data_IF_069667060305
#
_entry.id   IF_069667060305
#
_cell.length_a   1.000
_cell.length_b   1.000
_cell.length_c   1.000
_cell.angle_alpha   90.00
_cell.angle_beta   90.00
_cell.angle_gamma   90.00
#
_symmetry.space_group_name_H-M   'P 1'
#
loop_
_entity.id
_entity.type
_entity.pdbx_description
1 polymer ?
#
# COMPACT_ATOMS: atom_id res chain seq x y z
N UNK A 1 36.82 -3.49 -13.96
CA UNK A 1 36.48 -2.32 -13.34
C UNK A 1 36.28 -2.63 -11.88
N UNK A 2 36.90 -2.16 -10.57
CA UNK A 2 36.20 -2.86 -9.17
C UNK A 2 34.59 -2.81 -9.61
N UNK A 3 33.63 -3.55 -9.21
CA UNK A 3 32.21 -3.77 -8.99
C UNK A 3 31.86 -2.49 -7.87
N UNK A 4 31.10 -1.52 -8.33
CA UNK A 4 30.43 -0.75 -7.13
C UNK A 4 29.68 -1.06 -6.19
N UNK A 5 29.60 -0.95 -5.08
CA UNK A 5 29.18 -1.70 -3.62
C UNK A 5 28.13 -1.32 -3.46
N UNK A 6 27.10 -2.06 -2.90
CA UNK A 6 25.64 -1.63 -2.73
C UNK A 6 26.13 0.09 -2.12
N UNK A 7 26.60 0.11 -1.00
CA UNK A 7 26.34 1.80 0.05
C UNK A 7 27.39 2.57 -0.56
N UNK A 8 28.19 2.32 -1.89
CA UNK A 8 28.98 3.35 -3.16
C UNK A 8 27.86 3.68 -3.69
N UNK A 9 27.13 2.93 -4.46
CA UNK A 9 26.11 3.32 -5.65
C UNK A 9 24.45 4.40 -5.13
N UNK A 10 24.29 3.54 -3.59
CA UNK A 10 23.43 4.59 -2.91
C UNK A 10 23.58 5.94 -2.90
N UNK A 11 24.65 6.29 -2.42
CA UNK A 11 25.55 7.11 -1.79
C UNK A 11 25.56 8.23 -3.26
N UNK A 12 25.85 7.39 -4.24
CA UNK A 12 26.67 8.46 -5.63
C UNK A 12 25.13 8.38 -5.93
N UNK A 13 24.17 7.88 -5.84
CA UNK A 13 22.59 8.21 -6.33
C UNK A 13 21.94 9.30 -5.62
N UNK A 14 22.08 9.36 -4.27
CA UNK A 14 21.85 10.38 -2.93
C UNK A 14 22.52 11.73 -3.66
N UNK A 15 23.98 11.81 -3.71
CA UNK A 15 24.87 12.73 -3.76
C UNK A 15 24.18 13.63 -5.56
N UNK A 16 23.65 13.17 -6.40
CA UNK A 16 22.56 13.18 -7.90
C UNK A 16 21.33 13.93 -7.41
N UNK A 17 20.97 13.63 -6.22
CA UNK A 17 19.89 14.37 -6.05
C UNK A 17 19.93 16.04 -6.24
N UNK A 18 19.08 16.57 -6.72
CA UNK A 18 19.36 18.05 -7.21
C UNK A 18 18.85 18.81 -5.74
N UNK A 19 20.09 19.89 -5.84
CA UNK A 19 19.45 20.80 -5.26
C UNK A 19 17.97 21.44 -4.25
N UNK A 20 16.98 21.47 -5.27
CA UNK A 20 15.46 21.59 -4.54
C UNK A 20 14.68 20.66 -3.95
N UNK A 21 15.31 19.28 -3.97
CA UNK A 21 15.00 17.81 -3.53
C UNK A 21 15.83 17.45 -2.21
N UNK A 22 16.89 18.52 -2.06
CA UNK A 22 17.55 17.90 -1.31
C UNK A 22 17.01 17.98 -0.18
N UNK A 23 17.11 17.15 1.39
CA UNK A 23 16.74 17.17 2.26
C UNK A 23 17.71 18.30 3.61
N UNK A 24 17.36 18.00 4.71
CA UNK A 24 18.18 19.02 5.75
C UNK A 24 19.27 18.82 5.81
N UNK A 25 20.51 19.52 5.76
CA UNK A 25 21.95 19.19 5.53
C UNK A 25 22.45 18.01 6.99
N UNK A 26 21.98 18.44 8.20
CA UNK A 26 22.20 17.40 9.28
C UNK A 26 21.34 15.93 9.03
N UNK A 27 20.36 15.74 8.37
CA UNK A 27 19.66 14.59 8.32
C UNK A 27 20.15 13.95 6.82
N UNK A 28 20.85 15.00 5.65
CA UNK A 28 21.25 14.27 4.97
C UNK A 28 22.71 13.75 5.20
N UNK A 29 23.62 14.20 6.64
CA UNK A 29 24.70 13.69 7.04
C UNK A 29 24.33 12.33 7.50
N UNK A 30 23.55 12.33 8.06
CA UNK A 30 22.52 11.17 8.86
C UNK A 30 22.60 9.96 8.01
N UNK A 31 21.95 10.16 7.26
CA UNK A 31 21.70 9.72 5.65
C UNK A 31 22.77 9.08 4.85
N UNK A 32 23.76 10.11 4.10
CA UNK A 32 25.17 9.57 3.90
C UNK A 32 25.63 8.37 4.86
N UNK A 33 25.74 8.88 5.92
CA UNK A 33 26.83 7.48 7.10
C UNK A 33 26.05 6.11 6.98
N UNK A 34 24.42 6.46 6.98
CA UNK A 34 23.63 5.10 6.65
C UNK A 34 24.30 4.47 5.90
N UNK A 35 24.40 4.94 4.57
CA UNK A 35 24.29 4.54 3.33
C UNK A 35 25.81 3.94 3.38
N UNK A 36 26.75 4.54 3.59
CA UNK A 36 28.04 4.35 4.04
C UNK A 36 28.50 2.92 4.62
N UNK A 37 27.39 2.53 5.56
CA UNK A 37 27.59 1.08 6.55
C UNK A 37 26.41 0.84 6.48
N UNK A 38 26.03 0.50 4.81
CA UNK A 38 24.95 -0.62 5.10
C UNK A 38 25.25 -1.74 5.10
N UNK A 39 24.78 -2.48 5.87
CA UNK A 39 24.87 -3.98 6.48
C UNK A 39 23.58 -4.88 6.09
N UNK A 40 22.38 -4.42 5.46
CA UNK A 40 21.24 -5.34 4.97
C UNK A 40 20.46 -4.29 4.30
N UNK A 41 19.29 -5.06 3.46
CA UNK A 41 18.31 -4.10 2.83
C UNK A 41 17.57 -3.38 3.57
N UNK A 42 17.11 -3.57 4.97
CA UNK A 42 16.69 -3.17 5.73
C UNK A 42 16.66 -1.32 6.10
N UNK A 43 18.02 -1.06 5.96
CA UNK A 43 18.04 0.34 6.11
C UNK A 43 17.43 1.27 5.00
N UNK A 44 17.39 0.84 3.65
CA UNK A 44 16.82 1.47 2.83
C UNK A 44 15.91 1.97 2.69
N UNK A 45 14.49 1.06 3.27
CA UNK A 45 13.31 1.85 3.12
C UNK A 45 13.13 3.15 3.99
N UNK A 46 13.87 2.86 5.29
CA UNK A 46 13.97 4.13 5.56
C UNK A 46 14.79 5.23 5.18
N UNK A 47 15.79 4.87 4.85
CA UNK A 47 16.24 6.07 4.31
C UNK A 47 15.72 6.71 2.81
N UNK A 48 15.10 5.98 1.76
CA UNK A 48 14.37 6.13 0.57
C UNK A 48 13.35 7.25 0.76
N UNK A 49 12.48 7.14 2.55
CA UNK A 49 11.33 7.67 3.08
C UNK A 49 12.05 8.44 3.40
N UNK A 50 12.94 8.82 3.96
CA UNK A 50 13.40 9.91 4.48
C UNK A 50 14.53 10.83 3.38
N UNK A 51 14.33 10.71 2.92
CA UNK A 51 14.92 11.59 1.74
C UNK A 51 13.91 12.68 0.85
N UNK A 52 12.47 12.07 1.48
CA UNK A 52 11.63 13.09 1.13
C UNK A 52 11.25 12.99 -0.82
N UNK A 53 11.09 14.06 -1.24
CA UNK A 53 11.21 14.31 -2.65
C UNK A 53 11.86 13.81 -3.81
N UNK A 54 13.53 13.81 -3.13
CA UNK A 54 14.96 13.69 -3.45
C UNK A 54 14.72 12.45 -4.77
N UNK A 55 14.77 11.39 -4.08
CA UNK A 55 14.29 10.25 -4.97
C UNK A 55 13.71 10.06 -6.60
N UNK A 56 12.67 11.68 -6.43
CA UNK A 56 12.08 11.69 -7.29
C UNK A 56 12.66 12.13 -8.47
N UNK A 57 14.01 12.74 -8.71
CA UNK A 57 14.81 12.92 -9.87
C UNK A 57 15.63 11.46 -10.26
N UNK A 58 15.38 10.20 -9.56
CA UNK A 58 15.89 8.55 -10.36
C UNK A 58 14.36 8.78 -11.36
N UNK A 59 13.18 8.97 -11.44
CA UNK A 59 11.97 8.50 -11.81
C UNK A 59 11.84 9.33 -13.73
N UNK A 60 10.92 8.02 -14.27
CA UNK A 60 10.37 8.65 -15.44
C UNK A 60 9.66 9.14 -15.31
N UNK A 61 8.94 10.30 -16.30
CA UNK A 61 7.40 10.38 -16.14
C UNK A 61 6.48 9.12 -16.56
N UNK A 62 5.47 8.93 -16.14
CA UNK A 62 4.15 8.33 -16.69
C UNK A 62 3.88 7.92 -17.87
N UNK A 63 3.74 6.86 -18.10
CA UNK A 63 2.96 6.61 -20.00
C UNK A 63 2.10 7.72 -20.03
N UNK A 64 1.88 8.03 -21.35
CA UNK A 64 0.00 9.14 -22.05
C UNK A 64 -0.68 8.24 -21.53
N UNK A 65 -0.84 6.59 -21.60
CA UNK A 65 -1.65 6.04 -21.75
C UNK A 65 -1.46 4.59 -20.72
N UNK A 66 -2.50 3.63 -20.40
CA UNK A 66 -2.64 2.40 -20.05
C UNK A 66 -2.85 1.66 -21.31
N UNK A 67 -2.32 0.56 -21.09
CA UNK A 67 -1.98 -0.65 -22.05
C UNK A 67 -1.95 -1.85 -21.72
N UNK A 68 -2.65 -2.87 -21.89
CA UNK A 68 -3.26 -4.48 -21.07
C UNK A 68 -2.48 -5.05 -22.30
N UNK A 69 -1.94 -6.14 -21.97
CA UNK A 69 -1.47 -6.57 -20.97
C UNK A 69 -0.01 -5.75 -20.09
N UNK A 70 0.75 -5.78 -21.04
CA UNK A 70 1.69 -4.28 -20.27
C UNK A 70 1.41 -4.22 -19.17
N UNK A 71 0.79 -3.32 -18.99
CA UNK A 71 0.84 -2.13 -17.75
C UNK A 71 0.27 -2.95 -16.20
N UNK A 72 0.15 -4.41 -16.87
CA UNK A 72 -0.30 -5.31 -15.48
C UNK A 72 1.35 -5.57 -14.63
N UNK A 73 2.47 -6.09 -15.68
CA UNK A 73 3.55 -5.35 -14.97
C UNK A 73 3.88 -4.33 -14.37
N UNK A 74 5.34 -4.68 -13.32
CA UNK A 74 5.56 -3.81 -12.69
C UNK A 74 6.38 -3.05 -13.57
N UNK A 75 6.44 -1.64 -13.00
CA UNK A 75 7.04 -0.48 -13.64
C UNK A 75 8.35 0.29 -13.47
N UNK A 76 9.16 -0.53 -13.55
CA UNK A 76 10.92 0.13 -12.72
C UNK A 76 10.87 1.45 -12.96
N UNK A 77 10.79 1.95 -13.54
CA UNK A 77 11.18 3.49 -14.00
C UNK A 77 10.70 4.32 -13.14
N UNK A 78 9.84 3.68 -12.46
CA UNK A 78 8.17 4.54 -12.11
C UNK A 78 7.90 4.04 -10.26
N UNK A 79 8.82 4.53 -9.64
CA UNK A 79 8.64 4.17 -7.85
C UNK A 79 7.58 5.39 -7.42
N UNK A 80 6.92 5.21 -6.28
CA UNK A 80 6.61 4.10 -5.31
C UNK A 80 5.84 2.86 -6.26
N UNK A 81 5.65 1.46 -6.27
CA UNK A 81 4.19 1.14 -6.74
C UNK A 81 4.47 -0.06 -5.74
N UNK A 82 2.94 -0.82 -5.98
CA UNK A 82 2.16 -1.90 -5.46
C UNK A 82 1.35 -2.34 -5.87
N UNK A 83 1.08 -4.05 -5.35
CA UNK A 83 0.27 -5.00 -5.04
C UNK A 83 -0.22 -4.75 -3.98
N UNK A 84 -1.56 -4.47 -4.11
CA UNK A 84 -2.09 -4.50 -2.67
C UNK A 84 -3.81 -5.25 -2.60
N UNK A 85 -3.59 -6.81 -1.97
CA UNK A 85 -4.48 -7.59 -1.82
C UNK A 85 -5.22 -7.35 -0.78
N UNK A 86 -6.40 -7.24 -0.51
CA UNK A 86 -7.61 -7.33 0.60
C UNK A 86 -8.37 -8.61 0.66
N UNK A 87 -8.49 -10.11 1.52
CA UNK A 87 -8.83 -10.81 1.43
C UNK A 87 -10.27 -11.13 2.74
N UNK A 88 -10.88 -11.39 2.59
CA UNK A 88 -12.37 -11.40 3.26
C UNK A 88 -12.96 -12.59 3.79
N UNK A 89 -12.40 -14.08 4.03
CA UNK A 89 -12.19 -15.43 3.81
C UNK A 89 -13.27 -15.93 5.04
N UNK A 90 -13.54 -16.69 5.17
CA UNK A 90 -14.61 -18.21 5.71
C UNK A 90 -13.62 -19.56 5.80
N UNK A 91 -13.60 -19.95 7.09
CA UNK A 91 -12.52 -21.15 7.50
C UNK A 91 -13.45 -22.21 6.73
N UNK A 92 -12.91 -23.51 6.00
CA UNK A 92 -14.03 -24.38 5.81
C UNK A 92 -13.92 -25.26 6.91
N UNK A 93 -15.50 -26.15 7.33
CA UNK A 93 -15.66 -26.58 8.30
C UNK A 93 -15.26 -26.01 9.76
N UNK A 94 -15.07 -24.28 9.52
CA UNK A 94 -15.36 -23.34 11.11
C UNK A 94 -16.43 -23.02 11.44
N UNK A 95 -16.27 -22.64 12.68
CA UNK A 95 -17.93 -22.11 13.20
C UNK A 95 -18.42 -21.25 12.28
N UNK A 96 -20.43 -20.61 12.04
CA UNK A 96 -20.55 -19.61 11.01
C UNK A 96 -20.03 -18.36 11.87
N UNK A 97 -18.98 -17.69 12.63
CA UNK A 97 -18.55 -16.59 12.83
C UNK A 97 -16.96 -16.81 13.07
N UNK A 98 -16.85 -18.04 12.39
CA UNK A 98 -15.13 -18.01 12.06
C UNK A 98 -14.49 -17.27 10.74
N UNK A 99 -13.93 -16.72 10.71
CA UNK A 99 -13.67 -15.70 9.50
C UNK A 99 -12.24 -15.14 9.75
N UNK A 100 -11.21 -15.20 8.25
CA UNK A 100 -10.00 -14.09 8.21
C UNK A 100 -10.07 -13.09 7.28
N UNK A 101 -9.36 -12.27 8.06
CA UNK A 101 -9.44 -11.03 7.03
C UNK A 101 -7.70 -11.33 6.86
N UNK A 102 -7.41 -11.63 5.56
CA UNK A 102 -6.03 -11.75 5.05
C UNK A 102 -4.99 -11.28 3.99
N UNK A 103 -4.72 -9.50 4.49
CA UNK A 103 -4.00 -8.48 3.48
C UNK A 103 -2.61 -8.52 3.15
N UNK A 104 -2.58 -8.46 2.11
CA UNK A 104 -1.09 -9.24 1.24
C UNK A 104 -0.63 -7.64 0.24
N UNK A 105 0.02 -7.55 0.72
CA UNK A 105 1.34 -6.15 -0.81
C UNK A 105 2.56 -7.09 -1.03
N UNK A 106 2.89 -6.79 -1.88
CA UNK A 106 4.27 -6.81 -2.96
C UNK A 106 4.51 -5.13 -3.27
N UNK A 107 5.33 -4.76 -3.06
CA UNK A 107 6.14 -3.46 -3.46
C UNK A 107 7.40 -3.54 -4.02
N UNK A 108 7.77 -2.33 -4.63
CA UNK A 108 8.87 -1.62 -5.36
C UNK A 108 9.32 -0.45 -5.06
N UNK A 109 10.61 -0.32 -4.47
CA UNK A 109 11.23 1.12 -5.10
C UNK A 109 12.33 1.46 -5.86
N UNK A 110 12.52 2.54 -6.82
CA UNK A 110 13.71 2.37 -7.64
C UNK A 110 14.41 3.20 -6.57
N UNK A 111 15.75 2.94 -5.79
CA UNK A 111 16.63 3.11 -5.22
C UNK A 111 18.10 3.29 -5.49
N UNK A 112 18.37 3.30 -6.55
CA UNK A 112 19.40 3.71 -7.46
C UNK A 112 19.31 4.68 -8.91
N UNK A 113 20.23 5.55 -8.46
CA UNK A 113 19.57 6.58 -10.31
C UNK A 113 19.97 5.89 -11.15
N UNK A 114 19.14 6.09 -12.49
CA UNK A 114 19.65 5.34 -13.14
C UNK A 114 20.89 5.39 -13.95
N UNK A 115 21.63 6.66 -13.89
CA UNK A 115 23.24 6.68 -14.43
C UNK A 115 23.97 5.97 -13.50
N UNK A 116 23.61 5.85 -12.35
CA UNK A 116 24.49 5.33 -11.25
C UNK A 116 24.66 3.40 -11.75
N UNK A 117 23.18 3.44 -11.46
CA UNK A 117 22.45 1.95 -12.43
C UNK A 117 23.56 1.61 -13.87
N UNK A 118 23.83 2.57 -14.79
CA UNK A 118 24.48 1.90 -15.92
C UNK A 118 26.24 1.63 -16.06
N UNK A 119 26.05 3.19 -14.70
CA UNK A 119 28.09 3.00 -14.12
C UNK A 119 28.16 1.68 -13.76
N UNK A 120 27.57 1.36 -12.74
CA UNK A 120 27.87 0.31 -11.74
C UNK A 120 27.83 -1.56 -13.02
N UNK A 121 27.30 -1.18 -14.08
CA UNK A 121 26.90 -2.47 -14.87
C UNK A 121 25.75 -3.58 -14.30
N UNK A 122 24.99 -2.50 -13.62
CA UNK A 122 23.53 -3.32 -12.57
C UNK A 122 22.43 -3.61 -13.48
N UNK A 123 21.82 -4.91 -13.53
CA UNK A 123 20.35 -5.24 -13.68
C UNK A 123 19.28 -4.07 -13.59
N UNK A 124 17.94 -4.25 -13.96
CA UNK A 124 17.08 -3.42 -13.76
C UNK A 124 16.62 -3.86 -12.23
N UNK A 125 16.75 -5.06 -11.97
CA UNK A 125 16.33 -5.69 -10.47
C UNK A 125 17.07 -5.24 -9.44
N UNK A 126 18.66 -5.07 -9.76
CA UNK A 126 19.49 -4.57 -8.32
C UNK A 126 20.09 -3.09 -8.55
N UNK A 127 18.89 -2.34 -8.91
CA UNK A 127 18.24 -0.88 -8.49
C UNK A 127 17.04 -0.86 -7.98
N UNK A 128 16.33 -1.97 -7.49
CA UNK A 128 15.07 -1.78 -7.00
C UNK A 128 14.73 -2.84 -5.54
N UNK A 129 14.53 -1.85 -4.82
CA UNK A 129 14.21 -2.54 -2.81
C UNK A 129 12.81 -2.97 -3.41
N UNK A 130 12.65 -4.53 -3.73
CA UNK A 130 11.53 -5.01 -3.40
C UNK A 130 11.54 -5.78 -2.04
N UNK A 131 9.89 -5.11 -1.66
CA UNK A 131 9.22 -5.83 -0.22
C UNK A 131 7.92 -6.40 -0.01
N UNK A 132 7.84 -7.23 0.94
CA UNK A 132 6.34 -7.53 0.82
C UNK A 132 5.93 -7.67 2.36
N UNK A 133 4.39 -7.83 2.85
CA UNK A 133 4.38 -7.73 3.80
C UNK A 133 2.57 -8.52 3.78
N UNK A 134 2.18 -9.36 5.01
CA UNK A 134 1.27 -9.66 5.05
C UNK A 134 0.80 -9.86 6.58
N UNK A 135 -0.91 -9.48 6.56
CA UNK A 135 -1.28 -9.59 8.29
C UNK A 135 -2.60 -10.21 8.17
N UNK A 136 -2.89 -10.70 9.21
CA UNK A 136 -3.89 -11.96 9.21
C UNK A 136 -4.62 -11.72 10.63
N UNK A 137 -5.84 -11.05 10.52
CA UNK A 137 -6.93 -11.23 11.90
C UNK A 137 -7.85 -12.24 11.30
N UNK A 138 -7.97 -13.51 12.22
CA UNK A 138 -8.35 -14.45 12.79
C UNK A 138 -9.65 -14.11 13.75
N UNK A 139 -10.85 -14.19 13.49
CA UNK A 139 -11.69 -13.98 14.30
C UNK A 139 -12.48 -15.63 15.10
N UNK A 140 -12.59 -15.98 15.81
CA UNK A 140 -13.31 -16.99 16.68
C UNK A 140 -14.22 -16.73 17.44
N UNK A 141 -15.10 -18.04 18.09
CA UNK A 141 -15.57 -17.36 19.47
C UNK A 141 -15.12 -16.37 20.26
N UNK A 142 -13.83 -17.14 20.49
CA UNK A 142 -12.64 -16.53 21.90
C UNK A 142 -12.55 -15.61 21.39
N UNK A 143 -12.65 -14.33 20.05
CA UNK A 143 -12.42 -13.14 19.59
C UNK A 143 -10.99 -12.91 18.88
N UNK A 144 -11.07 -11.75 18.26
CA UNK A 144 -10.38 -11.54 17.05
C UNK A 144 -8.64 -11.88 17.70
N UNK A 145 -7.98 -12.36 16.97
CA UNK A 145 -6.22 -12.22 17.47
C UNK A 145 -5.57 -11.73 15.63
N UNK A 146 -4.30 -11.12 16.16
CA UNK A 146 -3.82 -10.44 14.79
C UNK A 146 -2.52 -10.87 14.61
N UNK A 147 -1.97 -11.05 13.38
CA UNK A 147 -0.82 -11.60 12.82
C UNK A 147 -0.38 -10.97 12.04
N UNK A 148 1.32 -10.61 12.51
CA UNK A 148 1.93 -9.79 11.23
C UNK A 148 3.31 -10.16 10.78
N UNK A 149 3.48 -10.27 9.77
CA UNK A 149 4.70 -10.90 9.32
C UNK A 149 5.75 -9.81 9.80
N UNK A 150 6.77 -9.89 9.85
CA UNK A 150 8.18 -8.68 9.73
C UNK A 150 8.02 -8.29 8.54
N UNK A 151 8.11 -7.39 7.67
CA UNK A 151 8.61 -7.12 6.48
C UNK A 151 9.34 -7.83 5.76
N UNK A 152 9.23 -8.63 5.05
CA UNK A 152 10.46 -8.87 3.54
C UNK A 152 11.06 -8.05 2.85
N UNK A 153 12.13 -7.54 2.79
CA UNK A 153 12.63 -6.61 2.06
C UNK A 153 14.16 -7.46 1.19
N UNK A 154 13.73 -7.19 -0.34
CA UNK A 154 15.08 -8.11 -1.03
C UNK A 154 15.40 -7.08 -1.50
N UNK A 155 16.65 -6.84 -1.55
CA UNK A 155 17.67 -5.89 -2.77
C UNK A 155 18.61 -7.10 -2.88
N UNK A 156 18.63 -7.46 -4.11
CA UNK A 156 19.76 -8.27 -4.81
C UNK A 156 21.01 -8.23 -4.54
N UNK A 157 21.72 -6.77 -4.68
CA UNK A 157 23.09 -6.81 -4.35
C UNK A 157 23.28 -6.93 -3.01
N UNK A 158 22.60 -6.92 -1.95
CA UNK A 158 22.81 -7.87 -0.67
C UNK A 158 22.48 -9.37 -0.54
N UNK A 159 21.48 -10.22 -1.89
CA UNK A 159 21.20 -11.52 -1.96
C UNK A 159 20.24 -11.22 -1.94
N UNK A 160 19.40 -12.57 -2.30
CA UNK A 160 17.68 -12.77 -2.51
C UNK A 160 17.58 -12.78 -4.46
N UNK A 161 16.48 -13.14 -4.77
CA UNK A 161 15.83 -13.21 -5.52
C UNK A 161 14.69 -12.31 -5.83
N UNK A 162 14.66 -11.12 -6.93
CA UNK A 162 13.91 -10.38 -7.32
C UNK A 162 13.37 -10.87 -8.54
N UNK A 163 11.80 -10.91 -9.31
CA UNK A 163 11.76 -10.99 -10.42
C UNK A 163 10.37 -9.87 -10.52
N UNK A 164 10.44 -9.24 -12.20
CA UNK A 164 8.96 -8.39 -12.38
C UNK A 164 8.94 -8.66 -14.10
N UNK A 165 7.98 -9.41 -14.03
CA UNK A 165 7.93 -10.07 -15.43
C UNK A 165 6.31 -9.65 -15.75
N UNK A 166 5.81 -10.02 -17.43
CA UNK A 166 4.48 -9.54 -17.51
C UNK A 166 3.65 -10.43 -18.63
N UNK A 167 4.81 -11.60 -19.11
CA UNK A 167 3.92 -12.98 -19.42
C UNK A 167 5.25 -13.99 -19.45
N UNK A 168 4.75 -15.13 -18.60
CA UNK A 168 3.39 -15.02 -17.70
C UNK A 168 4.15 -14.05 -16.82
N UNK A 169 2.66 -13.58 -16.10
CA UNK A 169 2.88 -12.36 -15.04
C UNK A 169 3.54 -12.62 -13.90
N UNK A 170 4.11 -12.82 -13.43
CA UNK A 170 5.24 -12.61 -11.93
C UNK A 170 5.72 -11.62 -11.44
N UNK A 171 5.74 -11.14 -9.89
CA UNK A 171 6.46 -10.60 -9.22
C UNK A 171 6.87 -11.41 -7.97
N UNK A 172 7.77 -11.45 -7.82
CA UNK A 172 8.98 -12.52 -6.99
C UNK A 172 9.57 -11.22 -6.23
N UNK A 173 9.48 -11.13 -4.69
CA UNK A 173 10.28 -11.08 -3.65
C UNK A 173 10.81 -11.69 -2.51
N UNK A 174 11.85 -12.31 -3.14
CA UNK A 174 12.55 -13.42 -2.34
C UNK A 174 11.84 -14.61 -2.15
N UNK A 175 11.04 -15.27 -1.29
CA UNK A 175 10.48 -16.58 -1.58
C UNK A 175 9.21 -16.30 -1.65
N UNK A 176 8.67 -15.20 -1.76
CA UNK A 176 7.33 -14.71 -1.76
C UNK A 176 7.03 -14.07 -3.58
N UNK A 177 5.89 -14.24 -3.96
CA UNK A 177 5.19 -14.52 -5.06
C UNK A 177 3.81 -13.76 -5.34
N UNK A 178 3.50 -13.31 -6.45
CA UNK A 178 2.49 -13.48 -7.12
C UNK A 178 2.79 -13.61 -8.53
N UNK A 179 2.08 -14.80 -9.35
CA UNK A 179 2.28 -15.51 -10.32
C UNK A 179 0.77 -15.60 -10.50
N UNK A 180 1.16 -15.64 -12.26
CA UNK A 180 -0.45 -15.35 -12.89
C UNK A 180 -0.01 -15.59 -14.78
N UNK A 181 -1.39 -15.71 -15.19
CA UNK A 181 -1.35 -15.62 -16.53
C UNK A 181 -1.39 -14.26 -17.27
N UNK A 182 -1.03 -14.08 -18.29
CA UNK A 182 -0.67 -13.17 -19.25
C UNK A 182 -1.35 -11.32 -18.64
N UNK A 183 -3.04 -12.20 -19.00
CA UNK A 183 -3.95 -10.69 -17.68
C UNK A 183 -3.98 -11.55 -16.38
N UNK A 184 -2.78 -11.40 -15.57
CA UNK A 184 -2.73 -12.08 -13.81
C UNK A 184 -3.77 -12.92 -13.49
N UNK A 185 -4.63 -12.69 -14.15
CA UNK A 185 -6.17 -14.15 -13.54
C UNK A 185 -5.59 -15.18 -14.02
N UNK A 186 -6.28 -16.33 -13.66
CA UNK A 186 -6.07 -17.30 -12.32
C UNK A 186 -4.99 -16.23 -11.78
N UNK A 187 -4.46 -15.59 -10.11
CA UNK A 187 -3.19 -14.94 -9.54
C UNK A 187 -3.26 -16.27 -8.78
N UNK A 188 -1.89 -17.22 -8.55
CA UNK A 188 -1.64 -17.57 -7.33
C UNK A 188 -0.76 -16.74 -6.43
N UNK A 189 -1.10 -16.81 -5.34
CA UNK A 189 -0.21 -16.02 -4.52
C UNK A 189 0.25 -16.70 -2.76
N UNK A 190 1.78 -17.14 -3.04
CA UNK A 190 2.68 -16.82 -2.27
C UNK A 190 2.89 -16.20 -1.09
N UNK A 191 3.06 -16.28 0.33
CA UNK A 191 3.75 -15.62 1.36
C UNK A 191 4.55 -16.83 2.08
N UNK A 192 5.39 -16.70 2.59
CA UNK A 192 6.00 -17.52 2.61
C UNK A 192 7.47 -17.13 3.86
N UNK A 193 6.33 -16.72 5.15
CA UNK A 193 7.27 -16.27 6.47
C UNK A 193 7.34 -17.90 7.35
N UNK A 194 8.73 -17.91 7.81
CA UNK A 194 9.18 -18.84 8.27
C UNK A 194 10.18 -18.48 9.86
N UNK A 195 9.92 -17.93 10.69
CA UNK A 195 11.05 -17.79 11.63
C UNK A 195 11.67 -18.47 12.50
N UNK A 196 12.84 -18.51 12.71
CA UNK A 196 13.43 -19.42 13.66
C UNK A 196 12.93 -19.91 14.56
N UNK A 197 12.34 -19.24 15.41
CA UNK A 197 12.05 -18.90 17.15
C UNK A 197 10.11 -18.88 17.12
N UNK A 198 9.73 -19.10 15.97
CA UNK A 198 8.14 -18.82 15.92
C UNK A 198 7.32 -19.53 14.98
N UNK A 199 5.34 -19.36 15.27
CA UNK A 199 4.85 -19.73 14.12
C UNK A 199 5.20 -19.42 13.10
N UNK A 200 4.92 -20.33 12.17
CA UNK A 200 4.53 -19.55 10.64
C UNK A 200 3.92 -18.88 10.28
N UNK A 201 4.07 -17.69 9.92
CA UNK A 201 2.87 -17.05 8.57
C UNK A 201 3.00 -17.29 6.95
N UNK A 202 1.92 -18.53 6.47
CA UNK A 202 2.26 -19.09 5.38
C UNK A 202 1.15 -18.63 4.64
N UNK A 203 0.56 -18.16 3.43
CA UNK A 203 -0.70 -17.42 3.00
C UNK A 203 -0.35 -18.09 1.16
N UNK A 204 -1.18 -19.44 0.62
CA UNK A 204 -1.13 -19.62 -0.46
C UNK A 204 -2.59 -19.50 -1.11
N UNK A 205 -2.83 -18.61 -1.46
CA UNK A 205 -4.58 -18.23 -2.19
C UNK A 205 -4.00 -18.41 -3.45
N UNK A 206 -5.37 -19.03 -4.36
CA UNK A 206 -5.47 -19.17 -5.90
C UNK A 206 -6.69 -17.77 -5.68
N UNK A 207 -6.51 -16.58 -6.66
CA UNK A 207 -7.68 -15.37 -7.08
C UNK A 207 -8.02 -15.41 -8.35
N UNK A 208 -9.06 -15.59 -8.18
CA UNK A 208 -10.00 -16.04 -9.92
C UNK A 208 -11.35 -14.84 -10.02
N UNK A 209 -11.46 -14.66 -11.11
CA UNK A 209 -12.79 -13.69 -11.43
C UNK A 209 -13.98 -14.54 -12.10
N UNK A 210 -15.49 -14.12 -11.94
CA UNK A 210 -16.60 -14.23 -12.64
C UNK A 210 -16.43 -14.02 -14.06
N UNK A 211 -16.13 -12.58 -13.99
CA UNK A 211 -15.92 -12.24 -14.84
C UNK A 211 -14.54 -12.13 -16.38
N UNK A 212 -14.28 -12.18 -17.49
CA UNK A 212 -13.03 -12.61 -18.38
C UNK A 212 -11.82 -11.66 -17.63
N UNK A 213 -10.99 -12.07 -17.71
CA UNK A 213 -9.50 -11.08 -17.52
C UNK A 213 -9.29 -10.37 -17.74
N UNK A 214 -10.18 -9.78 -19.19
CA UNK A 214 -9.63 -8.74 -19.76
C UNK A 214 -10.15 -7.21 -19.17
N UNK A 215 -11.70 -7.44 -18.22
CA UNK A 215 -12.81 -7.05 -17.85
C UNK A 215 -12.98 -6.86 -16.63
N UNK A 216 -12.04 -8.21 -15.79
CA UNK A 216 -12.19 -7.85 -14.49
C UNK A 216 -11.82 -6.71 -13.33
N UNK A 217 -11.06 -6.12 -14.08
CA UNK A 217 -10.35 -4.89 -13.32
C UNK A 217 -11.38 -3.62 -13.93
N UNK A 218 -11.30 -2.25 -13.27
CA UNK A 218 -11.85 -1.20 -14.01
C UNK A 218 -10.57 -0.19 -13.45
N UNK A 219 -10.60 0.89 -14.30
CA UNK A 219 -9.55 2.39 -14.48
C UNK A 219 -9.76 3.07 -12.96
N UNK A 220 -9.02 3.28 -12.07
CA UNK A 220 -9.21 4.47 -11.40
C UNK A 220 -9.04 5.64 -11.54
N UNK A 221 -8.98 6.96 -10.78
CA UNK A 221 -9.21 8.20 -11.76
C UNK A 221 -9.73 8.36 -12.97
N UNK A 222 -8.97 9.18 -13.92
CA UNK A 222 -9.57 9.72 -15.02
C UNK A 222 -8.42 8.97 -15.71
N UNK A 223 -9.17 7.17 -16.50
CA UNK A 223 -8.51 6.94 -17.23
C UNK A 223 -7.47 6.23 -16.97
N UNK A 224 -7.43 5.63 -15.48
CA UNK A 224 -6.52 4.79 -14.87
C UNK A 224 -5.26 5.78 -14.29
N UNK A 225 -5.55 7.68 -14.15
CA UNK A 225 -4.61 8.26 -13.85
C UNK A 225 -5.02 9.07 -12.83
N UNK A 226 -4.76 9.59 -11.78
CA UNK A 226 -5.22 9.66 -10.21
C UNK A 226 -4.50 11.51 -10.28
N UNK A 227 -5.46 11.73 -9.50
CA UNK A 227 -4.52 13.61 -9.71
C UNK A 227 -3.88 13.84 -8.46
N UNK A 228 -3.12 15.26 -7.95
CA UNK A 228 -2.26 15.08 -6.85
C UNK A 228 -3.13 15.31 -5.70
N UNK A 229 -2.99 15.41 -4.00
CA UNK A 229 -1.38 15.27 -4.35
C UNK A 229 -1.05 13.34 -4.40
N UNK A 230 -1.52 12.65 -4.77
CA UNK A 230 -1.64 11.32 -5.33
C UNK A 230 -1.19 11.15 -6.28
N UNK A 231 -0.41 11.52 -7.40
CA UNK A 231 -0.76 11.19 -8.89
C UNK A 231 -0.48 10.24 -9.16
N UNK A 232 -0.51 9.22 -10.06
CA UNK A 232 0.05 8.02 -10.24
C UNK A 232 -0.99 7.59 -11.26
N UNK A 233 -0.78 5.84 -11.42
CA UNK A 233 -1.75 5.07 -12.23
C UNK A 233 -2.11 4.38 -11.21
N UNK A 234 -3.59 3.89 -11.37
CA UNK A 234 -4.30 3.10 -10.53
C UNK A 234 -5.42 2.43 -11.68
N UNK A 235 -5.36 1.18 -10.86
CA UNK A 235 -6.96 0.50 -10.71
C UNK A 235 -6.85 -1.23 -10.00
N UNK A 236 -8.04 -1.89 -10.10
CA UNK A 236 -8.90 -2.12 -9.09
C UNK A 236 -9.14 -3.52 -9.67
N UNK A 237 -9.31 -4.92 -9.15
CA UNK A 237 -10.26 -5.58 -9.67
C UNK A 237 -11.29 -6.21 -7.95
N UNK A 238 -12.34 -5.72 -8.25
CA UNK A 238 -13.15 -5.95 -6.85
C UNK A 238 -13.79 -7.57 -7.71
N UNK A 239 -14.38 -7.87 -6.77
CA UNK A 239 -14.61 -9.42 -6.51
C UNK A 239 -14.60 -10.60 -6.94
N UNK A 240 -12.80 -10.92 -6.39
CA UNK A 240 -12.04 -12.13 -7.03
C UNK A 240 -12.84 -12.95 -6.06
N UNK A 241 -12.76 -14.14 -6.44
CA UNK A 241 -12.96 -15.54 -5.94
C UNK A 241 -11.91 -15.90 -5.38
N UNK A 242 -11.70 -16.29 -4.17
CA UNK A 242 -10.46 -16.51 -3.40
C UNK A 242 -10.85 -18.25 -3.29
N UNK A 243 -9.62 -18.88 -3.10
CA UNK A 243 -9.33 -20.49 -2.30
C UNK A 243 -8.17 -20.44 -2.16
N UNK A 244 -8.09 -21.43 -0.95
CA UNK A 244 -6.32 -22.00 -0.53
C UNK A 244 -6.27 -21.69 0.78
N UNK A 245 -5.05 -22.18 1.23
CA UNK A 245 -4.54 -21.95 2.78
C UNK A 245 -3.88 -20.63 3.37
N UNK A 246 -4.41 -20.72 4.67
CA UNK A 246 -3.45 -19.74 5.53
C UNK A 246 -3.45 -20.41 6.69
N UNK A 247 -1.78 -19.98 6.71
CA UNK A 247 -0.99 -21.00 8.11
C UNK A 247 -0.42 -19.76 8.93
N UNK A 248 -1.56 -20.00 10.13
CA UNK A 248 -1.33 -19.07 11.68
C UNK A 248 -1.48 -19.71 13.08
N UNK A 249 -0.36 -19.34 13.84
CA UNK A 249 -0.66 -19.64 15.50
C UNK A 249 -0.58 -21.29 15.41
N UNK A 250 0.66 -21.84 14.35
CA UNK A 250 0.85 -23.16 14.22
C UNK A 250 -0.30 -23.97 13.84
N UNK A 251 -1.17 -23.20 13.04
CA UNK A 251 -2.43 -24.32 12.30
C UNK A 251 -2.25 -23.98 10.91
N UNK A 252 -3.14 -24.96 10.15
CA UNK A 252 -3.21 -24.14 8.90
C UNK A 252 -4.83 -24.25 8.48
N UNK A 253 -5.41 -23.69 8.04
CA UNK A 253 -6.80 -23.53 7.48
C UNK A 253 -7.04 -23.25 6.19
N UNK A 254 -7.94 -24.24 5.58
CA UNK A 254 -8.36 -23.97 4.41
C UNK A 254 -9.55 -23.19 4.61
N UNK A 255 -9.22 -22.60 3.18
CA UNK A 255 -9.92 -20.65 3.38
C UNK A 255 -10.77 -20.62 1.92
N UNK A 256 -12.13 -19.99 1.80
CA UNK A 256 -12.29 -19.31 0.64
C UNK A 256 -13.48 -17.96 0.79
N UNK A 257 -13.37 -17.13 0.10
CA UNK A 257 -14.30 -16.01 -0.51
C UNK A 257 -13.90 -15.29 -0.97
N UNK A 258 -13.82 -13.66 -1.15
CA UNK A 258 -13.39 -12.68 -1.56
C UNK A 258 -12.06 -11.81 -1.39
N UNK A 259 -11.77 -11.37 -2.57
CA UNK A 259 -10.51 -10.15 -2.62
C UNK A 259 -10.86 -9.62 -3.60
N UNK A 260 -10.61 -8.04 -2.79
CA UNK A 260 -10.22 -7.15 -3.73
C UNK A 260 -8.60 -6.59 -3.87
N UNK A 261 -8.34 -6.54 -5.76
CA UNK A 261 -6.93 -6.00 -5.54
C UNK A 261 -6.53 -4.68 -6.42
N UNK A 262 -5.71 -4.10 -5.71
CA UNK A 262 -5.08 -2.92 -6.35
C UNK A 262 -3.71 -2.71 -6.86
N UNK A 263 -3.88 -2.42 -7.95
CA UNK A 263 -2.29 -2.28 -8.28
C UNK A 263 -2.17 -0.48 -8.73
N UNK A 264 -1.28 -0.20 -7.76
CA UNK A 264 -1.36 2.08 -8.22
C UNK A 264 0.44 1.83 -7.65
N UNK A 265 0.79 2.67 -8.84
CA UNK A 265 1.79 3.11 -8.85
C UNK A 265 1.87 4.76 -8.64
N UNK A 266 2.72 5.59 -8.00
CA UNK A 266 2.46 7.12 -7.72
C UNK A 266 3.97 7.34 -7.93
N UNK A 267 3.98 8.54 -8.48
CA UNK A 267 4.82 9.33 -8.96
C UNK A 267 4.49 10.87 -8.22
N UNK A 268 5.20 11.37 -7.83
CA UNK A 268 5.85 12.84 -7.30
C UNK A 268 6.18 13.92 -8.66
N UNK A 269 5.80 14.38 -9.41
CA UNK A 269 6.95 15.68 -10.06
C UNK A 269 7.39 16.34 -9.35
N UNK A 270 8.72 16.58 -9.44
CA UNK A 270 9.60 17.52 -9.29
C UNK A 270 8.58 19.19 -9.83
N UNK A 271 8.06 19.82 -9.34
CA UNK A 271 7.81 21.13 -10.10
C UNK A 271 8.75 21.66 -10.77
N UNK A 272 8.53 21.97 -11.97
CA UNK A 272 9.80 22.80 -12.84
C UNK A 272 9.95 24.22 -12.31
N UNK A 273 11.11 24.20 -12.99
CA UNK A 273 12.15 25.29 -12.17
C UNK A 273 11.40 27.02 -12.47
N UNK A 274 10.76 27.26 -11.14
CA UNK A 274 10.01 28.52 -10.86
C UNK A 274 11.44 29.04 -10.00
N UNK A 275 11.90 30.19 -10.10
CA UNK A 275 12.98 30.59 -8.58
C UNK A 275 14.32 30.14 -8.88
N UNK A 276 14.90 31.38 -7.84
CA UNK A 276 16.54 30.47 -7.38
C UNK A 276 16.09 29.04 -6.60
N UNK A 277 16.96 28.24 -6.55
CA UNK A 277 16.95 26.77 -6.05
C UNK A 277 17.28 27.19 -4.60
N UNK A 278 16.14 27.27 -3.60
CA UNK A 278 16.14 27.46 -2.13
C UNK A 278 17.76 25.99 -1.85
N UNK A 279 18.99 27.24 -0.72
CA UNK A 279 19.46 26.31 -0.23
C UNK A 279 18.66 25.34 0.96
N UNK A 280 18.90 24.18 0.80
CA UNK A 280 18.41 23.22 2.41
C UNK A 280 18.72 23.51 3.29
N UNK A 281 18.04 23.72 4.17
CA UNK A 281 17.87 24.33 6.01
C UNK A 281 19.11 23.42 6.52
N UNK A 282 19.47 24.07 7.53
CA UNK A 282 20.61 23.51 8.26
C UNK A 282 20.69 22.26 8.75
N UNK A 283 19.15 22.36 10.38
CA UNK A 283 18.48 21.64 10.85
C UNK A 283 17.19 21.08 9.85
N UNK A 284 16.95 19.92 10.30
CA UNK A 284 15.62 19.20 9.99
C UNK A 284 14.54 19.71 11.19
N UNK A 285 13.40 20.23 10.85
CA UNK A 285 12.38 20.69 11.75
C UNK A 285 11.40 19.96 11.16
N UNK A 286 10.47 19.31 12.21
CA UNK A 286 9.06 18.18 11.87
C UNK A 286 8.27 19.51 11.30
N UNK A 287 7.62 18.91 10.54
CA UNK A 287 5.75 19.78 10.07
C UNK A 287 5.49 19.66 11.17
N UNK A 288 4.52 20.79 10.99
CA UNK A 288 3.19 20.15 12.42
C UNK A 288 2.16 19.37 11.63
N UNK A 289 1.61 18.88 12.87
CA UNK A 289 0.74 17.95 12.61
C UNK A 289 1.10 16.10 12.68
N UNK A 290 -0.09 15.34 12.10
CA UNK A 290 0.30 14.21 11.40
C UNK A 290 -0.34 14.41 8.99
N UNK A 291 0.25 13.49 9.00
CA UNK A 291 0.07 13.41 7.55
C UNK A 291 -0.27 11.79 6.92
N UNK A 292 -1.37 11.90 6.22
CA UNK A 292 -1.75 10.42 6.09
C UNK A 292 -3.08 10.07 5.38
N UNK A 293 -3.82 9.20 5.45
CA UNK A 293 -4.90 8.69 4.65
C UNK A 293 -5.69 7.60 5.32
N UNK A 294 -6.88 7.62 4.65
CA UNK A 294 -8.34 6.73 5.31
C UNK A 294 -8.19 6.00 4.02
N UNK A 295 -8.27 4.79 3.85
CA UNK A 295 -8.84 4.52 2.37
C UNK A 295 -9.83 3.07 2.65
N UNK A 296 -10.94 3.26 2.20
CA UNK A 296 -12.15 1.76 2.57
C UNK A 296 -12.44 1.36 1.37
N UNK A 297 -12.33 -0.16 0.95
CA UNK A 297 -12.62 -0.95 -0.53
C UNK A 297 -13.66 -1.85 0.67
N UNK A 298 -14.72 -2.28 -0.07
CA UNK A 298 -15.97 -3.09 0.01
C UNK A 298 -16.44 -4.10 -0.83
N UNK A 299 -16.71 -5.03 -1.09
CA UNK A 299 -17.33 -6.18 -1.91
C UNK A 299 -18.57 -6.42 -1.48
N UNK A 300 -19.87 -5.96 -2.26
CA UNK A 300 -20.72 -5.76 -1.63
C UNK A 300 -21.33 -7.30 -1.94
N UNK A 301 -22.65 -7.81 -0.68
CA UNK A 301 -23.15 -9.08 -1.51
C UNK A 301 -23.85 -9.66 -2.82
N UNK A 302 -24.19 -8.18 -3.15
CA UNK A 302 -25.04 -8.06 -4.46
C UNK A 302 -24.05 -7.61 -5.46
N UNK A 303 -23.17 -7.90 -5.22
CA UNK A 303 -21.67 -8.39 -7.09
C UNK A 303 -21.38 -6.63 -7.06
N UNK A 304 -22.26 -5.72 -6.41
CA UNK A 304 -21.60 -4.57 -6.29
C UNK A 304 -20.18 -4.13 -5.11
N UNK A 305 -19.49 -3.31 -5.77
CA UNK A 305 -18.45 -2.51 -4.67
C UNK A 305 -18.09 -1.24 -4.59
N UNK A 306 -17.68 -0.68 -3.52
CA UNK A 306 -17.17 0.44 -2.76
C UNK A 306 -15.78 0.41 -2.89
N UNK A 307 -15.51 1.76 -3.07
CA UNK A 307 -14.13 2.49 -2.83
C UNK A 307 -13.95 3.87 -2.61
N UNK A 308 -13.48 4.33 -1.41
CA UNK A 308 -13.48 5.83 -1.03
C UNK A 308 -12.07 6.21 -0.38
N UNK A 309 -11.66 7.10 -0.42
CA UNK A 309 -10.37 7.20 0.24
C UNK A 309 -10.32 8.99 0.72
N UNK A 310 -9.83 9.25 1.71
CA UNK A 310 -10.14 10.35 2.85
C UNK A 310 -8.30 10.58 2.69
N UNK A 311 -7.91 11.73 2.83
CA UNK A 311 -6.54 12.73 3.03
C UNK A 311 -6.47 13.57 4.30
N UNK A 312 -5.71 13.48 5.14
CA UNK A 312 -5.25 13.90 6.13
C UNK A 312 -3.42 14.40 6.26
N UNK A 313 -4.19 16.40 6.75
CA UNK A 313 -2.86 16.85 6.84
C UNK A 313 -3.10 17.87 7.91
N UNK A 314 -2.04 18.08 8.30
CA UNK A 314 -2.16 18.98 9.86
C UNK A 314 -2.59 18.61 10.68
N UNK A 315 -3.76 19.18 11.43
CA UNK A 315 -4.18 18.87 12.95
C UNK A 315 -5.04 17.31 12.84
N UNK A 316 -4.99 16.66 13.56
CA UNK A 316 -5.44 15.39 13.53
C UNK A 316 -7.25 15.44 13.42
N UNK A 317 -7.83 14.78 12.44
CA UNK A 317 -9.29 15.55 12.31
C UNK A 317 -9.96 14.08 12.42
N UNK A 318 -11.50 14.28 13.27
CA UNK A 318 -11.91 12.75 13.33
C UNK A 318 -13.05 12.67 11.61
N UNK A 319 -13.37 13.27 10.94
CA UNK A 319 -13.79 13.86 9.76
C UNK A 319 -13.07 14.05 8.78
N UNK A 320 -12.09 13.57 7.62
CA UNK A 320 -11.31 14.25 6.44
C UNK A 320 -12.81 14.16 4.80
N UNK A 321 -12.42 14.86 4.42
CA UNK A 321 -13.17 15.63 3.56
C UNK A 321 -12.30 14.39 2.49
N UNK A 322 -12.70 13.53 1.49
CA UNK A 322 -12.91 12.52 0.99
C UNK A 322 -13.09 12.69 -0.69
N UNK A 323 -12.55 13.17 -1.20
CA UNK A 323 -12.36 13.63 -2.83
C UNK A 323 -12.59 12.82 -3.83
N UNK A 324 -12.29 11.50 -3.35
CA UNK A 324 -12.03 10.85 -4.37
C UNK A 324 -13.02 9.23 -3.90
N UNK A 325 -13.74 8.46 -4.82
CA UNK A 325 -14.47 7.50 -4.38
C UNK A 325 -15.26 7.13 -5.55
N UNK A 326 -15.76 5.51 -5.36
CA UNK A 326 -16.10 4.78 -6.86
C UNK A 326 -17.18 4.29 -6.23
N UNK A 327 -18.44 4.05 -6.87
CA UNK A 327 -19.38 2.95 -6.60
C UNK A 327 -19.66 2.09 -7.88
N UNK A 328 -19.37 0.59 -7.39
CA UNK A 328 -19.19 -0.11 -9.31
C UNK A 328 -19.99 -1.14 -9.14
N UNK A 329 -20.64 -1.02 -10.55
CA UNK A 329 -21.61 -2.51 -10.67
C UNK A 329 -21.26 -2.96 -12.02
N UNK A 330 -20.77 -5.11 -11.72
CA UNK A 330 -21.14 -5.59 -12.94
C UNK A 330 -21.78 -5.24 -13.64
N UNK A 331 -22.19 -5.14 -14.91
CA UNK A 331 -23.10 -5.10 -16.03
C UNK A 331 -22.58 -5.79 -17.38
N UNK A 332 -22.98 -6.90 -17.51
CA UNK A 332 -22.58 -7.32 -19.20
C UNK A 332 -21.43 -7.79 -19.06
N UNK A 333 -20.66 -7.93 -18.10
CA UNK A 333 -19.56 -8.38 -17.79
C UNK A 333 -18.41 -6.85 -18.10
N UNK A 334 -19.03 -6.12 -17.50
CA UNK A 334 -18.37 -4.79 -17.30
C UNK A 334 -18.46 -3.87 -16.22
N UNK A 335 -17.53 -3.64 -16.00
CA UNK A 335 -17.34 -2.15 -14.59
C UNK A 335 -18.36 -0.98 -15.17
N UNK A 336 -19.33 -0.82 -14.62
CA UNK A 336 -20.06 0.75 -14.44
C UNK A 336 -19.77 1.24 -12.96
N UNK A 337 -18.62 2.59 -13.22
CA UNK A 337 -18.32 3.36 -12.26
C UNK A 337 -18.97 4.56 -11.91
N UNK A 338 -19.64 4.88 -10.76
CA UNK A 338 -20.14 5.72 -10.27
C UNK A 338 -19.25 7.01 -10.08
N UNK A 339 -18.60 8.14 -10.09
CA UNK A 339 -17.70 8.75 -9.16
C UNK A 339 -18.41 9.46 -7.95
N UNK A 340 -18.07 9.31 -6.46
CA UNK A 340 -18.32 10.00 -5.20
C UNK A 340 -17.19 10.68 -4.98
N UNK A 341 -17.99 11.92 -4.12
CA UNK A 341 -17.00 12.64 -3.51
C UNK A 341 -17.81 12.84 -2.08
N UNK A 342 -17.43 13.31 -0.45
CA UNK A 342 -17.84 12.89 0.52
C UNK A 342 -16.65 13.56 1.54
N UNK A 343 -17.36 12.88 2.68
CA UNK A 343 -16.54 12.71 4.46
C UNK A 343 -16.45 10.90 4.10
N UNK A 344 -15.11 11.01 5.20
CA UNK A 344 -15.41 9.86 5.97
C UNK A 344 -14.94 10.52 7.18
N UNK A 345 -15.54 9.97 8.47
CA UNK A 345 -16.21 10.24 9.35
C UNK A 345 -15.49 8.92 9.93
N UNK A 346 -14.53 8.95 11.52
CA UNK A 346 -13.24 8.28 12.12
C UNK A 346 -13.99 8.66 13.85
N UNK A 347 -15.33 7.49 14.17
CA UNK A 347 -15.50 7.95 15.21
C UNK A 347 -15.21 7.34 16.42
N UNK A 348 -14.25 6.69 16.45
CA UNK A 348 -13.37 6.32 17.24
C UNK A 348 -12.12 5.79 17.02
N UNK A 349 -10.69 6.19 18.00
CA UNK A 349 -9.59 5.80 17.74
C UNK A 349 -8.74 4.98 19.03
N UNK A 350 -7.93 4.23 18.19
CA UNK A 350 -7.28 3.02 19.43
C UNK A 350 -5.79 3.96 19.99
N UNK A 351 -5.38 4.73 21.16
CA UNK A 351 -3.81 4.94 21.51
C UNK A 351 -3.14 3.83 20.84
N UNK A 352 -1.69 4.19 20.65
CA UNK A 352 -0.75 3.27 19.85
C UNK A 352 0.57 4.26 21.16
N UNK A 353 1.87 3.40 20.71
CA UNK A 353 2.56 4.11 21.74
C UNK A 353 2.80 5.44 21.26
N UNK A 354 3.41 6.46 22.38
CA UNK A 354 3.71 7.65 22.21
C UNK A 354 2.67 8.30 22.08
N UNK A 355 2.55 8.98 20.62
CA UNK A 355 1.74 10.06 20.32
C UNK A 355 0.87 9.51 18.97
N UNK A 356 0.70 8.38 18.81
CA UNK A 356 0.03 7.86 17.37
C UNK A 356 -1.27 7.41 18.06
N UNK A 357 -2.12 7.65 16.82
CA UNK A 357 -3.48 7.22 17.24
C UNK A 357 -3.79 6.62 16.05
N UNK A 358 -4.76 5.31 16.26
CA UNK A 358 -5.32 4.75 14.96
C UNK A 358 -6.90 4.70 14.46
N UNK A 359 -7.16 5.34 13.76
CA UNK A 359 -8.82 4.87 13.63
C UNK A 359 -9.34 3.20 13.52
N UNK A 360 -10.30 3.11 14.37
CA UNK A 360 -10.81 2.13 14.41
C UNK A 360 -12.39 1.40 14.41
N UNK A 361 -12.93 2.71 13.28
CA UNK A 361 -14.16 3.14 13.17
C UNK A 361 -14.50 3.36 11.98
N UNK A 362 -15.31 3.63 10.90
CA UNK A 362 -15.18 4.05 9.90
C UNK A 362 -16.82 4.60 9.77
N UNK A 363 -17.28 5.51 9.31
CA UNK A 363 -18.50 5.73 8.59
C UNK A 363 -18.37 6.60 7.48
N UNK A 364 -19.42 6.93 6.17
CA UNK A 364 -18.99 7.59 5.50
C UNK A 364 -20.75 8.68 4.94
N UNK A 365 -20.33 9.76 4.15
CA UNK A 365 -21.34 10.51 3.68
C UNK A 365 -20.92 10.78 2.14
N UNK A 366 -21.42 10.55 1.09
CA UNK A 366 -20.65 10.98 -0.08
C UNK A 366 -22.35 11.13 -0.93
N UNK A 367 -21.53 11.51 -2.07
CA UNK A 367 -22.59 12.16 -3.40
C UNK A 367 -21.67 11.80 -4.64
N UNK A 368 -23.36 11.35 -5.28
CA UNK A 368 -22.30 10.99 -6.75
C UNK A 368 -22.16 12.22 -7.52
N UNK A 369 -21.13 12.61 -8.27
CA UNK A 369 -20.68 13.53 -8.87
C UNK A 369 -21.94 14.26 -10.21
N UNK A 370 -22.09 15.11 -10.33
CA UNK A 370 -23.67 15.77 -11.20
C UNK A 370 -24.70 15.75 -10.16
N UNK A 371 -25.01 14.63 -9.04
CA UNK A 371 -26.66 14.83 -8.11
C UNK A 371 -26.15 15.95 -7.59
N UNK A 372 -27.42 15.69 -6.64
CA UNK A 372 -27.84 17.58 -6.13
C UNK A 372 -27.18 17.13 -4.69
N UNK A 373 -27.10 18.63 -3.95
CA UNK A 373 -26.73 18.83 -2.47
C UNK A 373 -26.66 17.44 -1.24
N UNK A 374 -27.77 16.81 -1.24
CA UNK A 374 -28.25 15.87 -0.60
C UNK A 374 -26.64 14.61 -0.59
N UNK A 375 -26.21 13.92 0.25
CA UNK A 375 -25.78 12.62 0.18
C UNK A 375 -26.67 11.57 -0.51
N UNK A 376 -26.20 10.58 -1.48
CA UNK A 376 -26.80 9.74 -1.72
C UNK A 376 -26.33 8.45 -1.53
N UNK A 377 -25.17 8.19 -0.87
CA UNK A 377 -24.51 6.72 -0.38
C UNK A 377 -24.03 7.07 1.17
N UNK A 378 -24.42 6.50 1.88
CA UNK A 378 -24.19 6.68 3.35
C UNK A 378 -23.66 5.58 3.93
N UNK A 379 -22.52 5.23 4.76
CA UNK A 379 -21.90 3.83 5.33
C UNK A 379 -21.90 4.16 6.47
N UNK A 380 -21.84 2.42 7.27
CA UNK A 380 -21.09 2.11 8.74
C UNK A 380 -20.04 1.17 8.74
N UNK A 381 -19.12 0.93 9.42
CA UNK A 381 -18.59 -0.40 9.42
C UNK A 381 -18.68 -1.02 10.67
N UNK A 382 -18.42 -2.08 10.13
CA UNK A 382 -18.42 -3.36 11.86
C UNK A 382 -16.96 -3.63 11.58
N UNK A 383 -15.93 -3.03 12.32
CA UNK A 383 -14.30 -3.87 12.29
C UNK A 383 -14.18 -5.20 12.95
N UNK A 384 -13.63 -6.32 12.63
CA UNK A 384 -13.63 -7.03 13.06
C UNK A 384 -12.35 -7.47 13.92
N UNK A 385 -11.22 -6.34 14.21
CA UNK A 385 -10.87 -5.93 15.27
C UNK A 385 -10.53 -5.16 16.06
N UNK A 386 -10.46 -4.89 17.19
CA UNK A 386 -9.60 -3.55 17.72
C UNK A 386 -8.38 -3.06 17.41
N UNK A 387 -7.56 -3.89 17.17
CA UNK A 387 -6.92 -3.81 16.83
C UNK A 387 -5.67 -4.31 15.69
N UNK A 388 -5.88 -3.90 14.77
CA UNK A 388 -5.15 -3.66 12.97
C UNK A 388 -3.74 -3.13 12.45
N UNK A 389 -2.92 -3.31 14.33
CA UNK A 389 -1.83 -1.87 13.57
C UNK A 389 -0.42 -2.86 13.68
N UNK A 390 0.52 -2.27 12.85
CA UNK A 390 1.54 -2.77 12.65
C UNK A 390 2.60 -1.83 11.76
N UNK A 391 3.76 -1.91 12.30
CA UNK A 391 4.97 -0.94 11.89
C UNK A 391 5.84 -1.79 10.23
N UNK A 392 5.36 -0.47 9.19
CA UNK A 392 6.09 -0.87 7.96
C UNK A 392 7.53 -0.42 7.78
N UNK A 393 8.06 -1.08 6.43
CA UNK A 393 9.08 -0.98 6.42
C UNK A 393 9.87 0.33 6.67
N UNK A 394 9.34 1.37 6.16
CA UNK A 394 9.87 2.60 6.45
C UNK A 394 9.51 3.20 7.86
N UNK A 395 9.18 2.36 8.79
CA UNK A 395 8.52 2.60 10.47
C UNK A 395 7.36 3.48 10.70
N UNK A 396 6.00 3.70 9.77
CA UNK A 396 5.37 4.31 9.94
C UNK A 396 4.46 3.50 10.49
N UNK A 397 3.87 3.71 10.87
CA UNK A 397 2.53 3.33 11.83
C UNK A 397 1.63 3.22 10.67
N UNK A 398 0.81 1.72 10.64
CA UNK A 398 -0.13 1.37 9.78
C UNK A 398 -1.21 0.69 10.26
N UNK A 399 -1.98 0.78 9.78
CA UNK A 399 -3.39 -0.03 10.34
C UNK A 399 -4.22 -0.66 9.03
N UNK A 400 -4.29 -2.47 8.97
CA UNK A 400 -5.13 -3.02 7.65
C UNK A 400 -6.49 -3.62 8.68
N UNK A 401 -7.41 -2.88 8.93
CA UNK A 401 -8.60 -3.53 9.38
C UNK A 401 -10.04 -3.99 8.43
N UNK A 402 -9.71 -5.48 8.61
CA UNK A 402 -11.15 -5.81 8.47
C UNK A 402 -12.07 -5.44 8.68
N UNK A 403 -13.25 -5.29 7.65
CA UNK A 403 -14.71 -4.78 8.36
C UNK A 403 -15.79 -5.30 7.69
N UNK A 404 -17.07 -5.54 8.33
CA UNK A 404 -18.21 -5.31 7.30
C UNK A 404 -18.56 -3.82 6.97
N UNK A 405 -19.64 -3.75 6.59
CA UNK A 405 -20.28 -2.80 5.97
C UNK A 405 -21.47 -2.49 5.84
N UNK A 406 -22.47 -1.56 6.21
CA UNK A 406 -24.10 -1.33 6.18
C UNK A 406 -23.74 -0.11 5.17
N UNK A 407 -23.96 -0.13 3.84
CA UNK A 407 -23.69 1.02 3.14
C UNK A 407 -25.56 0.74 2.66
N UNK A 408 -26.07 2.38 2.50
CA UNK A 408 -27.62 2.94 2.49
C UNK A 408 -27.51 3.54 1.60
N UNK A 409 -27.76 3.72 0.41
CA UNK A 409 -28.51 4.04 -0.53
C UNK A 409 -29.44 5.02 -0.71
N UNK A 410 -29.60 6.00 -0.73
CA UNK A 410 -30.51 7.00 -0.69
C UNK A 410 -32.26 6.96 -1.73
N UNK A 411 -31.47 6.69 -2.74
CA UNK A 411 -32.07 6.13 -4.18
C UNK A 411 -31.54 4.91 -4.55
N UNK A 412 -32.33 3.81 -5.48
CA UNK A 412 -31.85 2.68 -5.91
C UNK A 412 -30.48 3.57 -7.13
N UNK A 413 -30.11 2.31 -7.22
CA UNK A 413 -28.52 2.78 -8.83
C UNK A 413 -29.61 3.09 -10.13
N UNK A 414 -29.13 4.07 -10.66
CA UNK A 414 -29.66 4.29 -11.79
C UNK A 414 -30.35 3.33 -12.97
N UNK A 415 -31.63 2.65 -13.18
CA UNK A 415 -31.91 1.33 -13.68
C UNK A 415 -33.19 1.07 -12.59
N UNK A 416 -32.99 1.19 -11.47
CA UNK A 416 -33.64 0.89 -10.40
C UNK A 416 -34.98 1.41 -9.78
N UNK A 417 -36.34 0.84 -10.08
CA UNK A 417 -37.43 1.34 -8.97
C UNK A 417 -37.53 1.28 -8.34
N UNK A 418 -37.43 2.37 -6.76
CA UNK A 418 -37.82 2.19 -5.32
C UNK A 418 -37.03 3.25 -4.71
N UNK A 419 -37.30 2.97 -3.20
CA UNK A 419 -37.04 3.99 -2.28
C UNK A 419 -35.59 3.46 -2.29
N UNK A 420 -35.39 4.07 -0.90
CA UNK A 420 -33.99 3.82 -0.13
C UNK A 420 -33.53 1.81 0.14
N UNK A 421 -32.27 1.87 -0.09
CA UNK A 421 -31.76 0.35 -0.15
C UNK A 421 -30.44 0.60 0.61
N UNK A 422 -31.05 -0.77 1.35
CA UNK A 422 -29.49 -1.30 2.55
C UNK A 422 -28.91 -2.06 1.99
N UNK A 423 -27.43 -2.44 1.62
CA UNK A 423 -26.59 -3.25 1.06
C UNK A 423 -25.88 -3.79 2.05
N UNK A 424 -25.36 -4.90 2.35
CA UNK A 424 -24.35 -5.32 3.33
C UNK A 424 -22.94 -5.88 2.50
N UNK A 425 -21.73 -6.33 2.74
CA UNK A 425 -21.06 -6.35 2.69
C UNK A 425 -19.62 -6.62 3.31
N UNK A 426 -18.50 -7.06 2.74
CA UNK A 426 -17.09 -7.09 3.51
C UNK A 426 -15.76 -6.69 2.72
N UNK A 427 -15.39 -5.82 3.43
CA UNK A 427 -13.82 -5.13 3.23
C UNK A 427 -12.83 -4.99 3.62
N UNK A 428 -11.80 -3.61 3.86
CA UNK A 428 -11.01 -3.10 4.63
C UNK A 428 -11.15 -1.92 4.45
N UNK A 429 -10.40 -1.08 5.36
CA UNK A 429 -10.20 0.24 5.72
C UNK A 429 -8.51 0.11 5.98
N UNK A 430 -7.65 0.60 5.19
CA UNK A 430 -6.61 0.71 5.49
C UNK A 430 -6.20 2.33 6.49
N UNK A 431 -5.52 2.15 6.96
CA UNK A 431 -4.90 3.75 7.97
C UNK A 431 -3.29 4.19 7.84
N UNK A 432 -2.80 4.95 7.11
CA UNK A 432 -1.68 4.87 6.98
C UNK A 432 -1.27 6.70 7.64
N UNK A 433 -0.50 7.13 8.59
CA UNK A 433 0.28 8.30 8.86
C UNK A 433 -0.23 9.05 10.18
N UNK A 434 -1.69 8.09 10.64
CA UNK A 434 -2.21 9.08 12.00
C UNK A 434 -1.04 9.12 13.13
N UNK A 435 0.11 9.70 13.09
CA UNK A 435 1.14 9.37 13.97
C UNK A 435 2.07 10.95 13.85
N UNK A 436 2.01 11.80 14.56
CA UNK A 436 3.00 13.01 14.18
C UNK A 436 4.14 12.82 13.44
N UNK A 437 4.81 13.42 12.66
CA UNK A 437 5.87 13.72 11.38
C UNK A 437 7.29 13.58 12.21
N UNK A 438 7.22 14.08 13.29
CA UNK A 438 8.30 14.32 13.88
C UNK A 438 8.49 12.82 14.81
N UNK A 439 7.53 12.05 15.28
CA UNK A 439 7.27 10.99 16.22
C UNK A 439 8.17 9.80 15.17
N UNK A 440 7.04 10.00 14.08
CA UNK A 440 7.57 8.64 12.62
C UNK A 440 9.70 9.18 12.78
N UNK A 441 10.20 10.39 12.95
CA UNK A 441 11.05 10.50 12.30
C UNK A 441 12.13 9.87 13.34
N UNK A 442 11.49 10.13 14.69
CA UNK A 442 12.42 9.91 15.60
C UNK A 442 12.43 8.72 15.57
N UNK A 443 11.61 7.50 15.20
CA UNK A 443 11.69 6.37 15.56
C UNK A 443 12.52 5.34 14.03
N UNK A 444 11.74 6.58 12.99
CA UNK A 444 13.13 5.97 11.66
C UNK A 444 14.50 6.29 11.64
N UNK A 445 14.90 7.07 12.81
CA UNK A 445 16.59 7.66 13.08
C UNK A 445 16.88 6.57 13.94
N UNK A 446 16.09 6.40 14.90
CA UNK A 446 16.72 5.22 16.05
C UNK A 446 16.94 3.98 15.31
N UNK A 447 16.20 3.40 14.44
CA UNK A 447 16.14 2.51 13.49
C UNK A 447 17.63 2.02 12.29
N UNK A 448 17.70 3.31 11.84
CA UNK A 448 19.06 3.35 10.94
C UNK A 448 20.10 3.34 12.03
N UNK A 449 20.07 3.92 13.40
CA UNK A 449 21.49 3.55 13.98
C UNK A 449 21.33 2.57 15.00
N UNK A 450 20.42 1.67 15.30
CA UNK A 450 20.26 0.17 15.10
C UNK A 450 20.93 -0.61 14.63
N UNK A 451 20.46 -0.70 12.62
CA UNK A 451 20.91 -1.45 11.79
C UNK A 451 22.20 -1.35 11.47
N UNK A 452 22.62 -0.01 11.48
CA UNK A 452 24.53 0.34 11.19
C UNK A 452 25.74 -0.06 12.23
N UNK A 453 26.15 -0.97 11.63
CA UNK A 453 27.74 -1.58 12.40
C UNK A 453 27.86 -0.40 13.28
N UNK A 454 28.37 -1.07 14.76
CA UNK A 454 28.75 -0.59 16.22
C UNK A 454 29.81 0.70 16.02
N UNK A 455 30.58 0.35 15.23
CA UNK A 455 31.35 1.38 14.50
C UNK A 455 30.81 3.35 14.33
N UNK A 456 29.53 3.09 13.48
CA UNK A 456 28.97 4.38 13.24
C UNK A 456 28.19 4.49 13.66
N UNK A 457 27.64 4.41 14.79
CA UNK A 457 26.19 5.01 15.70
C UNK A 457 27.24 5.64 16.78
N UNK A 458 28.59 6.15 16.26
CA UNK A 458 28.92 7.42 16.99
C UNK A 458 28.80 8.45 15.46
N UNK A 459 28.54 8.11 14.51
CA UNK A 459 28.98 9.13 13.32
C UNK A 459 27.37 9.36 13.13
N UNK A 460 26.22 8.75 13.62
CA UNK A 460 24.90 8.95 13.44
C UNK A 460 24.43 9.20 14.91
#
# INVERSE_FOLDING_TARGET
MATMTPGEALLQSMAGISARAKVAFDLQAELDAAARFLASADAVGPIITMLGEGPSAWYSPPPASLEFPRDHAPHPGQPPEWYWIACNLTVEGGAPDERMGVLLSMQRNQVIDPAIQAQAGWSVEEAQLLFSYATVVHTTASGPKSYFRSPNLVWPPFGGTTTMQADPFLFQCGPDSFSGSVDVLPLQVSIQDNPPDGDPLIVELTLSSKMAAQSAFFLQGKDGFTPPPRAGLYYSWPQLQVSGQVSVGGQTYQVSGTAWMDHEMMYQPLPPPSGPVPTPPETWTPPQGIGGWTFCIFNLENGDSLVVAGFQEGPMLPTLPAPYGFYLRPVDGIWQKTFLEGVISMPAFMPLMGDAMLPVAWSGAFTARGGGERPTFTFETTPWTGDASFLAVNQSIQGEAPAGISLRLAEPPPGGFGGPVTLTGTGYCETVGYEPVGSFMRRARAYLSSTIGPGAAKAV
#
